data_IF_965864661080
#
_entry.id   IF_965864661080
#
_cell.length_a   1.000
_cell.length_b   1.000
_cell.length_c   1.000
_cell.angle_alpha   90.00
_cell.angle_beta   90.00
_cell.angle_gamma   90.00
#
_symmetry.space_group_name_H-M   'P 1'
#
loop_
_entity.id
_entity.type
_entity.pdbx_description
1 polymer ?
#
# COMPACT_ATOMS: atom_id res chain seq x y z
N UNK A 1 -10.03 -9.90 2.13
CA UNK A 1 -9.13 -9.33 3.10
C UNK A 1 -8.84 -8.05 3.80
N UNK A 2 -8.66 -7.42 2.86
CA UNK A 2 -8.39 -5.44 3.23
C UNK A 2 -9.81 -5.10 3.12
N UNK A 3 -10.69 -5.91 2.17
CA UNK A 3 -12.09 -4.83 2.37
C UNK A 3 -13.08 -5.56 2.99
N UNK A 4 -12.70 -7.00 3.59
CA UNK A 4 -13.34 -7.45 4.73
C UNK A 4 -12.85 -6.46 6.14
N UNK A 5 -11.27 -6.34 6.06
CA UNK A 5 -11.02 -5.98 7.10
C UNK A 5 -11.56 -4.36 7.79
N UNK A 6 -11.82 -3.63 6.58
CA UNK A 6 -12.27 -2.10 6.17
C UNK A 6 -14.25 -2.23 6.70
N UNK A 7 -15.02 -3.80 6.27
CA UNK A 7 -16.04 -3.89 6.74
C UNK A 7 -16.57 -4.36 7.88
N UNK A 8 -15.27 -5.09 8.61
CA UNK A 8 -15.16 -5.45 10.20
C UNK A 8 -15.02 -3.95 10.97
N UNK A 9 -14.80 -2.59 10.49
CA UNK A 9 -14.83 -1.51 11.27
C UNK A 9 -13.14 -1.65 11.91
N UNK A 10 -11.86 -2.45 11.22
CA UNK A 10 -10.66 -2.70 11.82
C UNK A 10 -9.93 -1.54 10.95
N UNK A 11 -9.43 -0.85 11.49
CA UNK A 11 -8.01 -0.02 10.67
C UNK A 11 -7.44 -0.85 10.41
N UNK A 12 -6.66 -0.51 9.08
CA UNK A 12 -5.50 -1.13 8.76
C UNK A 12 -4.44 0.12 8.89
N UNK A 13 -3.14 -0.64 10.04
CA UNK A 13 -2.51 -0.23 10.93
C UNK A 13 -0.74 -0.08 9.03
N UNK A 14 0.04 0.41 9.82
CA UNK A 14 1.46 0.77 8.93
C UNK A 14 1.73 -0.69 8.37
N UNK A 15 1.74 -2.14 9.24
CA UNK A 15 2.33 -3.49 8.74
C UNK A 15 0.94 -4.05 7.89
N UNK A 16 -0.13 -3.65 8.00
CA UNK A 16 -1.31 -4.13 7.03
C UNK A 16 -0.68 -3.57 5.44
N UNK A 17 -0.49 -1.89 5.47
CA UNK A 17 0.00 -1.15 4.59
C UNK A 17 1.31 -2.14 3.71
N UNK A 18 2.15 -2.10 4.65
CA UNK A 18 3.29 -2.67 4.30
C UNK A 18 2.95 -3.89 4.02
N UNK A 19 2.43 -4.90 3.92
CA UNK A 19 2.02 -6.51 3.29
C UNK A 19 1.56 -6.04 2.30
N UNK A 20 0.57 -4.79 1.99
CA UNK A 20 -0.33 -4.57 0.88
C UNK A 20 0.95 -4.15 -0.58
N UNK A 21 1.64 -3.30 0.04
CA UNK A 21 2.48 -2.76 -1.15
C UNK A 21 3.13 -3.25 -1.39
N UNK A 22 3.61 -4.20 -0.40
CA UNK A 22 4.66 -5.38 -1.21
C UNK A 22 4.36 -6.64 -1.63
N UNK A 23 2.76 -6.94 -1.80
CA UNK A 23 2.03 -7.81 -2.60
C UNK A 23 2.03 -7.05 -4.05
N UNK A 24 1.18 -5.79 -3.83
CA UNK A 24 1.38 -5.31 -5.20
C UNK A 24 2.20 -5.08 -5.86
N UNK A 25 3.73 -4.63 -5.44
CA UNK A 25 4.83 -4.87 -5.93
C UNK A 25 5.14 -5.99 -6.60
N UNK A 26 5.38 -6.86 -5.85
CA UNK A 26 5.86 -8.48 -6.63
C UNK A 26 4.67 -8.85 -7.61
N UNK A 27 3.07 -8.59 -7.42
CA UNK A 27 2.25 -8.24 -8.40
C UNK A 27 2.58 -7.71 -9.76
N UNK A 28 3.21 -6.77 -9.99
CA UNK A 28 3.54 -5.78 -10.83
C UNK A 28 2.24 -4.69 -11.07
N UNK A 29 1.22 -4.84 -9.81
CA UNK A 29 0.23 -3.71 -9.84
C UNK A 29 0.44 -2.52 -9.38
N UNK A 30 1.09 -1.36 -10.43
CA UNK A 30 1.72 -0.14 -9.95
C UNK A 30 0.17 0.67 -9.10
N UNK A 31 -0.61 0.72 -10.29
CA UNK A 31 -1.86 1.67 -10.25
C UNK A 31 -2.17 1.50 -8.55
N UNK A 32 -2.87 -0.15 -8.12
CA UNK A 32 -3.14 -0.34 -7.15
C UNK A 32 -2.43 0.22 -6.03
N UNK A 33 -1.13 -0.01 -6.03
CA UNK A 33 0.12 0.22 -5.03
C UNK A 33 0.08 1.68 -4.70
N UNK A 34 0.05 2.27 -5.80
CA UNK A 34 0.39 3.78 -5.79
C UNK A 34 -1.23 4.72 -4.78
N UNK A 35 -2.05 3.76 -5.69
CA UNK A 35 -3.93 4.21 -4.87
C UNK A 35 -3.26 4.03 -3.16
N UNK A 36 -2.98 2.75 -3.09
CA UNK A 36 -2.84 1.97 -1.17
C UNK A 36 -1.88 3.04 -1.07
N UNK A 37 -1.15 3.88 -1.31
CA UNK A 37 -0.36 4.76 -0.84
C UNK A 37 -0.56 5.66 -0.74
N UNK A 38 -1.10 6.25 -1.23
CA UNK A 38 -1.90 7.88 -0.91
C UNK A 38 -3.29 7.49 -0.11
N UNK A 39 -3.95 6.29 -0.05
CA UNK A 39 -5.36 5.87 0.61
C UNK A 39 -4.45 6.20 2.21
N UNK A 40 -3.51 5.69 2.53
CA UNK A 40 -2.83 5.36 3.89
C UNK A 40 -2.60 6.84 4.61
N UNK A 41 -2.30 7.91 4.02
CA UNK A 41 -2.29 8.92 4.90
C UNK A 41 -3.43 10.09 4.77
N UNK A 42 -4.58 9.41 3.78
CA UNK A 42 -5.58 10.46 3.37
C UNK A 42 -6.82 9.92 3.78
N UNK A 43 -6.76 8.81 4.48
CA UNK A 43 -8.24 7.83 4.83
C UNK A 43 -7.86 7.39 5.74
N UNK A 44 -6.52 6.98 6.11
CA UNK A 44 -5.97 6.11 7.76
C UNK A 44 -5.52 6.79 8.22
N UNK A 45 -4.86 8.13 8.20
CA UNK A 45 -4.00 9.04 8.96
C UNK A 45 -2.54 8.20 9.29
N UNK A 46 -2.05 7.31 8.16
CA UNK A 46 -0.60 6.43 8.72
C UNK A 46 -0.04 6.90 8.17
N UNK A 47 1.11 7.48 8.69
CA UNK A 47 2.49 7.91 7.84
C UNK A 47 3.44 7.26 6.99
N UNK A 48 3.38 7.70 6.38
CA UNK A 48 4.21 7.53 4.52
C UNK A 48 5.48 6.99 4.94
N UNK A 49 6.33 6.11 5.49
CA UNK A 49 7.75 5.92 5.63
C UNK A 49 8.23 5.64 4.20
N UNK A 50 9.61 6.03 4.66
CA UNK A 50 10.45 5.61 3.59
C UNK A 50 10.43 4.29 2.91
N UNK A 51 10.33 3.43 3.93
CA UNK A 51 10.40 1.69 3.38
C UNK A 51 8.77 1.43 2.27
N UNK A 52 8.08 2.50 2.98
CA UNK A 52 7.06 2.12 1.88
C UNK A 52 7.10 3.03 0.61
N UNK A 53 7.85 4.30 0.22
CA UNK A 53 8.26 4.28 -0.97
C UNK A 53 9.21 3.33 -2.07
N UNK A 54 9.81 2.50 -1.03
CA UNK A 54 10.78 1.65 -1.92
C UNK A 54 10.28 0.54 -2.58
N UNK A 55 8.64 -0.10 -2.23
CA UNK A 55 7.59 -0.34 -3.15
C UNK A 55 7.38 0.32 -4.50
N UNK A 56 7.09 1.56 -4.60
CA UNK A 56 6.79 1.88 -5.39
C UNK A 56 7.59 2.65 -6.50
N UNK A 57 8.76 3.29 -5.97
CA UNK A 57 10.10 3.25 -6.86
C UNK A 57 10.23 1.92 -7.62
N UNK A 58 10.65 0.83 -6.91
CA UNK A 58 10.78 -0.70 -7.42
C UNK A 58 9.79 -0.67 -8.33
N UNK A 59 8.35 -0.71 -8.42
CA UNK A 59 7.57 -1.01 -9.31
C UNK A 59 7.79 -0.27 -10.35
N UNK A 60 8.04 0.97 -10.38
CA UNK A 60 8.65 2.11 -11.42
C UNK A 60 9.34 1.38 -12.37
N UNK A 61 10.37 1.19 -11.58
CA UNK A 61 11.67 0.71 -12.43
C UNK A 61 11.43 -0.90 -13.26
N UNK A 62 10.83 -1.54 -12.44
CA UNK A 62 10.02 -2.71 -13.66
C UNK A 62 9.13 -2.42 -14.48
N UNK A 63 8.93 -1.41 -14.51
CA UNK A 63 7.81 -0.59 -16.07
C UNK A 63 8.71 -0.35 -16.99
N UNK A 64 10.58 -0.30 -17.24
CA UNK A 64 10.95 0.47 -18.18
C UNK A 64 11.91 -0.84 -19.10
#
# INVERSE_FOLDING_TARGET
>A
MFNEMLEMGLKPDEVTFSALLCTCCHAGLLHECQEMFMRMKREFGVEQRTEHHVYIVKLMGMAG
#
